data_IF_452826325799
#
_entry.id   IF_452826325799
#
_cell.length_a   1.000
_cell.length_b   1.000
_cell.length_c   1.000
_cell.angle_alpha   90.00
_cell.angle_beta   90.00
_cell.angle_gamma   90.00
#
_symmetry.space_group_name_H-M   'P 1'
#
loop_
_entity.id
_entity.type
_entity.pdbx_description
1 polymer ?
#
# COMPACT_ATOMS: atom_id res chain seq x y z
N UNK A 1 -24.14 36.68 30.99
CA UNK A 1 -22.77 38.09 31.05
C UNK A 1 -21.50 37.47 31.37
N UNK A 2 -20.52 37.48 30.81
CA UNK A 2 -18.84 37.69 31.13
C UNK A 2 -18.35 39.19 30.11
N UNK A 3 -17.84 39.90 30.83
CA UNK A 3 -17.10 40.84 30.65
C UNK A 3 -16.12 40.51 29.50
N UNK A 4 -16.22 41.36 28.71
CA UNK A 4 -15.07 41.05 27.58
C UNK A 4 -13.67 41.97 28.11
N UNK A 5 -12.68 41.89 28.00
CA UNK A 5 -11.06 42.56 28.18
C UNK A 5 -10.65 43.25 26.58
N UNK A 6 -11.25 44.30 26.11
CA UNK A 6 -10.69 45.29 25.39
C UNK A 6 -9.30 45.57 25.73
N UNK A 7 -8.52 45.61 25.58
CA UNK A 7 -6.77 46.37 25.53
C UNK A 7 -6.76 46.61 23.95
N UNK A 8 -6.54 47.84 24.07
CA UNK A 8 -6.51 48.71 22.69
C UNK A 8 -4.86 49.41 22.93
N UNK A 9 -4.37 50.21 21.46
CA UNK A 9 -2.72 49.86 21.25
C UNK A 9 -1.99 50.87 21.58
N UNK A 10 -0.93 51.19 21.52
CA UNK A 10 -0.34 52.67 21.53
C UNK A 10 1.20 52.15 20.64
N UNK A 11 1.43 52.69 19.33
CA UNK A 11 2.56 53.46 19.08
C UNK A 11 4.14 53.40 19.28
N UNK A 12 5.62 53.31 18.70
CA UNK A 12 5.98 53.99 17.66
C UNK A 12 6.95 53.29 16.82
N UNK A 13 7.43 53.40 15.25
CA UNK A 13 7.48 54.48 14.66
C UNK A 13 8.81 54.56 14.61
N UNK A 14 9.90 54.13 13.64
CA UNK A 14 11.19 55.02 13.37
C UNK A 14 11.70 54.22 11.52
N UNK A 15 11.43 54.81 10.63
CA UNK A 15 12.30 54.91 9.25
C UNK A 15 13.09 55.22 9.63
N UNK A 16 14.91 54.57 9.01
CA UNK A 16 15.32 55.59 8.56
C UNK A 16 16.57 54.78 7.44
N UNK A 17 16.18 55.40 6.34
CA UNK A 17 17.16 55.09 4.97
C UNK A 17 18.72 55.49 5.18
N UNK A 18 19.55 54.76 5.06
CA UNK A 18 20.70 55.04 4.48
C UNK A 18 21.53 54.68 3.08
N UNK A 19 22.38 55.34 2.53
CA UNK A 19 22.79 54.93 1.27
C UNK A 19 23.81 55.16 1.03
N UNK A 20 24.77 54.08 0.85
CA UNK A 20 26.49 54.10 0.18
C UNK A 20 26.68 52.65 -0.46
N UNK A 21 26.49 52.64 -1.50
CA UNK A 21 28.22 53.19 -2.21
C UNK A 21 29.12 53.00 -1.96
N UNK A 22 30.45 51.56 -2.22
CA UNK A 22 31.23 51.85 -3.05
C UNK A 22 31.82 50.69 -3.43
N UNK A 23 32.54 50.07 -4.75
CA UNK A 23 33.48 49.12 -5.09
C UNK A 23 34.47 48.64 -5.11
N UNK A 24 34.67 47.51 -5.12
CA UNK A 24 35.99 46.23 -6.03
C UNK A 24 37.30 47.25 -4.89
N UNK A 25 38.09 46.06 -4.83
CA UNK A 25 39.40 45.91 -5.52
C UNK A 25 40.13 44.29 -5.73
N UNK A 26 40.38 43.99 -7.41
CA UNK A 26 41.21 43.31 -7.44
C UNK A 26 42.49 43.83 -7.27
N UNK A 27 43.65 42.73 -7.52
CA UNK A 27 44.16 42.44 -8.20
C UNK A 27 45.39 41.03 -7.70
N UNK A 28 45.18 40.26 -8.68
CA UNK A 28 46.25 39.53 -9.27
C UNK A 28 47.37 38.06 -9.00
N UNK A 29 47.29 37.30 -9.47
CA UNK A 29 49.10 36.57 -10.05
C UNK A 29 49.47 34.99 -9.07
N UNK A 30 48.83 34.35 -9.79
CA UNK A 30 50.16 33.20 -10.21
C UNK A 30 50.38 31.96 -9.35
N UNK A 31 49.50 30.75 -9.45
CA UNK A 31 50.04 29.93 -9.19
C UNK A 31 49.59 28.74 -10.17
N UNK A 32 50.88 28.79 -11.22
CA UNK A 32 50.39 27.71 -12.41
C UNK A 32 50.42 26.00 -11.80
N UNK A 33 49.52 25.70 -12.82
CA UNK A 33 49.22 24.00 -12.13
C UNK A 33 49.21 23.63 -14.03
N UNK A 34 50.16 23.57 -14.84
CA UNK A 34 50.16 23.02 -15.85
C UNK A 34 50.61 21.40 -15.96
N UNK A 35 49.97 20.71 -15.99
CA UNK A 35 50.39 19.54 -16.54
C UNK A 35 48.78 19.28 -17.21
N UNK A 36 48.69 19.05 -18.45
CA UNK A 36 48.51 18.03 -19.65
C UNK A 36 49.09 17.00 -19.91
N UNK A 37 48.37 16.10 -20.93
CA UNK A 37 47.09 15.80 -20.80
C UNK A 37 46.93 14.38 -20.87
N UNK A 38 45.73 13.81 -21.80
CA UNK A 38 45.60 12.43 -22.27
C UNK A 38 45.32 11.52 -21.10
N UNK A 39 43.89 10.99 -21.03
CA UNK A 39 43.19 9.82 -20.30
C UNK A 39 41.71 10.02 -21.06
N UNK A 40 41.43 9.91 -22.00
CA UNK A 40 40.19 9.47 -22.51
C UNK A 40 39.72 8.14 -21.89
N UNK A 41 38.84 8.16 -20.50
CA UNK A 41 37.56 7.37 -20.37
C UNK A 41 36.81 8.07 -20.81
N UNK A 42 35.93 7.73 -22.21
CA UNK A 42 34.71 7.28 -22.25
C UNK A 42 33.95 7.66 -21.47
N UNK A 43 32.75 8.53 -21.41
CA UNK A 43 31.36 8.51 -20.98
C UNK A 43 30.74 7.80 -21.97
N UNK A 44 31.05 6.36 -21.53
CA UNK A 44 30.37 5.42 -21.68
C UNK A 44 28.76 5.59 -21.50
N UNK A 45 28.35 6.56 -22.76
CA UNK A 45 26.86 6.82 -22.55
C UNK A 45 26.25 5.42 -22.50
N UNK A 46 25.71 4.91 -21.19
CA UNK A 46 25.02 4.02 -21.18
C UNK A 46 23.74 4.47 -21.75
N UNK A 47 23.54 4.44 -22.90
CA UNK A 47 22.01 4.15 -23.52
C UNK A 47 21.11 3.19 -22.63
N UNK A 48 21.01 4.17 -21.21
CA UNK A 48 19.72 3.76 -20.55
C UNK A 48 18.94 3.56 -21.22
N UNK A 49 18.61 2.80 -22.21
CA UNK A 49 17.08 2.19 -22.79
C UNK A 49 15.77 2.82 -21.82
N UNK A 50 15.37 3.24 -22.36
CA UNK A 50 14.23 4.21 -22.24
C UNK A 50 13.13 2.87 -21.57
N UNK A 51 13.50 2.10 -20.80
CA UNK A 51 12.48 1.47 -20.48
C UNK A 51 11.26 2.06 -19.66
N UNK A 52 10.16 1.77 -19.65
CA UNK A 52 8.91 2.31 -19.10
C UNK A 52 8.95 1.62 -17.88
N UNK A 53 9.30 2.54 -16.50
CA UNK A 53 9.04 2.42 -15.39
C UNK A 53 7.85 1.40 -15.30
N UNK A 54 8.40 0.40 -14.81
CA UNK A 54 7.24 -0.94 -14.05
C UNK A 54 6.69 -0.80 -12.75
N UNK A 55 5.34 -0.76 -12.72
CA UNK A 55 4.80 -0.55 -11.23
C UNK A 55 3.62 -1.74 -11.04
N UNK A 56 3.84 -2.07 -9.65
CA UNK A 56 2.54 -2.89 -8.87
C UNK A 56 1.91 -2.11 -8.21
N UNK A 57 0.09 -1.83 -8.25
CA UNK A 57 -0.54 -1.08 -7.29
C UNK A 57 -1.63 -2.20 -7.05
N UNK A 58 -1.91 -2.26 -5.27
CA UNK A 58 -2.60 -2.90 -5.15
C UNK A 58 -3.45 -1.95 -4.53
N UNK A 59 -4.96 -2.30 -4.89
CA UNK A 59 -5.84 -1.53 -4.19
C UNK A 59 -7.24 -2.39 -3.33
N UNK A 60 -7.14 -1.40 -1.71
CA UNK A 60 -8.27 -2.39 -0.96
C UNK A 60 -9.95 -1.80 -1.38
N UNK A 61 -10.80 -2.30 -2.37
CA UNK A 61 -12.24 -1.99 -2.29
C UNK A 61 -12.88 -2.23 -1.11
N UNK A 62 -14.13 -1.33 -0.81
CA UNK A 62 -15.00 -1.68 0.41
C UNK A 62 -15.68 -3.31 0.04
N UNK A 63 -16.27 -3.70 1.23
CA UNK A 63 -16.80 -4.84 1.17
C UNK A 63 -18.58 -4.48 0.53
N UNK A 64 -18.91 -3.41 0.80
CA UNK A 64 -20.60 -3.12 0.11
C UNK A 64 -20.62 -3.11 -1.05
N UNK A 65 -19.55 -3.43 -1.74
CA UNK A 65 -19.91 -3.06 -3.23
C UNK A 65 -19.69 -4.65 -4.06
N UNK A 66 -20.52 -4.91 -4.80
CA UNK A 66 -20.30 -6.38 -5.52
C UNK A 66 -18.85 -6.67 -6.20
N UNK A 67 -18.85 -7.75 -6.37
CA UNK A 67 -17.63 -8.10 -7.35
C UNK A 67 -17.79 -7.81 -8.71
N UNK A 68 -18.68 -7.37 -9.81
CA UNK A 68 -18.88 -6.80 -10.82
C UNK A 68 -18.46 -5.64 -10.69
N UNK A 69 -18.92 -4.68 -9.71
CA UNK A 69 -18.90 -3.02 -9.39
C UNK A 69 -16.86 -2.80 -9.36
N UNK A 70 -16.42 -4.30 -8.79
CA UNK A 70 -14.88 -3.98 -8.20
C UNK A 70 -14.07 -3.67 -9.90
N UNK A 71 -14.76 -4.71 -10.73
CA UNK A 71 -14.28 -4.57 -12.14
C UNK A 71 -14.45 -3.70 -13.09
N UNK A 72 -15.39 -3.70 -13.22
CA UNK A 72 -15.97 -1.50 -13.51
C UNK A 72 -14.79 -0.57 -12.87
N UNK A 73 -14.97 -1.10 -11.56
CA UNK A 73 -14.34 0.07 -11.15
C UNK A 73 -12.72 -0.17 -10.99
N UNK A 74 -11.90 -1.83 -11.90
CA UNK A 74 -11.26 -1.86 -12.30
C UNK A 74 -10.67 -1.34 -13.89
N UNK A 75 -12.00 -1.44 -14.49
CA UNK A 75 -11.57 -0.95 -15.90
C UNK A 75 -11.49 -0.07 -15.92
N UNK A 76 -11.99 1.31 -15.31
CA UNK A 76 -11.95 2.80 -14.99
C UNK A 76 -10.66 3.14 -14.96
N UNK A 77 -9.89 2.56 -13.78
CA UNK A 77 -8.46 2.73 -13.19
C UNK A 77 -7.73 2.32 -14.56
N UNK A 78 -7.89 1.35 -15.47
CA UNK A 78 -6.91 0.71 -16.49
C UNK A 78 -7.54 1.85 -17.64
N UNK A 79 -8.45 2.20 -17.94
CA UNK A 79 -8.81 3.23 -18.91
C UNK A 79 -7.87 4.61 -18.64
N UNK A 80 -7.61 4.93 -17.62
CA UNK A 80 -6.63 6.47 -17.25
C UNK A 80 -5.19 5.62 -17.46
N UNK A 81 -4.56 5.06 -17.19
CA UNK A 81 -3.61 4.17 -17.57
C UNK A 81 -3.46 4.39 -19.13
N UNK A 82 -4.26 4.03 -19.71
CA UNK A 82 -4.48 3.92 -21.65
C UNK A 82 -4.33 5.11 -22.09
N UNK A 83 -5.05 5.86 -21.78
CA UNK A 83 -5.01 7.60 -21.97
C UNK A 83 -3.77 8.00 -21.70
N UNK A 84 -3.27 7.84 -20.63
CA UNK A 84 -1.79 8.16 -20.22
C UNK A 84 -0.48 7.86 -21.08
N UNK A 85 -1.21 6.45 -21.88
CA UNK A 85 -0.08 6.71 -22.67
C UNK A 85 0.71 4.54 -22.29
N UNK A 86 0.19 4.65 -21.42
CA UNK A 86 0.66 3.28 -20.33
C UNK A 86 -0.39 2.37 -21.08
N UNK A 87 0.35 0.83 -20.72
CA UNK A 87 -0.26 -0.31 -20.78
C UNK A 87 -0.83 -1.13 -19.69
N UNK A 88 -1.73 -1.98 -19.30
CA UNK A 88 -1.64 -3.18 -18.15
C UNK A 88 -1.77 -3.73 -18.44
N UNK A 89 -0.13 -5.16 -17.78
CA UNK A 89 0.09 -6.35 -17.95
C UNK A 89 -0.97 -7.54 -17.36
N UNK A 90 -1.25 -7.31 -16.65
CA UNK A 90 -2.19 -7.75 -15.84
C UNK A 90 -3.01 -7.62 -15.05
N UNK A 91 -4.03 -8.02 -14.61
CA UNK A 91 -5.06 -7.66 -13.64
C UNK A 91 -5.58 -8.73 -12.98
N UNK A 92 -5.53 -8.74 -11.59
CA UNK A 92 -5.53 -10.39 -10.87
C UNK A 92 -6.93 -9.67 -9.32
N UNK A 93 -8.10 -10.23 -9.46
CA UNK A 93 -8.86 -10.09 -8.78
C UNK A 93 -8.51 -11.20 -7.37
N UNK A 94 -8.28 -10.61 -5.90
CA UNK A 94 -8.21 -11.68 -4.70
C UNK A 94 -9.46 -12.07 -4.14
N UNK A 95 -10.41 -11.27 -4.29
CA UNK A 95 -11.73 -11.78 -3.82
C UNK A 95 -11.95 -10.90 -2.52
N UNK A 96 -13.28 -11.55 -1.99
CA UNK A 96 -13.15 -10.87 -0.59
C UNK A 96 -12.11 -11.11 0.88
N UNK A 97 -11.36 -10.61 1.40
CA UNK A 97 -10.84 -10.66 2.37
C UNK A 97 -10.95 -9.89 3.70
N UNK A 98 -10.37 -10.30 5.12
CA UNK A 98 -10.55 -10.01 5.85
C UNK A 98 -9.01 -9.01 6.02
N UNK A 99 -9.45 -7.64 7.01
CA UNK A 99 -8.15 -6.78 7.27
C UNK A 99 -7.51 -6.86 8.74
N UNK A 100 -6.38 -6.88 8.78
CA UNK A 100 -6.07 -6.84 10.14
C UNK A 100 -6.52 -5.94 11.61
N UNK A 101 -7.19 -4.31 11.01
CA UNK A 101 -7.59 -3.65 11.81
C UNK A 101 -8.79 -2.93 10.54
N UNK A 102 -9.27 -2.35 11.70
CA UNK A 102 -11.19 -1.83 11.12
C UNK A 102 -10.17 -0.58 9.88
N UNK A 103 -10.55 -0.34 8.56
CA UNK A 103 -9.78 0.89 7.92
C UNK A 103 -11.73 1.55 7.75
N UNK A 104 -11.97 3.02 7.54
CA UNK A 104 -13.19 3.56 7.55
C UNK A 104 -14.38 2.57 7.96
N UNK A 105 -14.68 1.85 9.02
CA UNK A 105 -15.37 0.74 9.31
C UNK A 105 -15.15 -0.36 8.90
N UNK A 106 -14.40 -0.47 7.52
CA UNK A 106 -14.93 -2.30 7.32
C UNK A 106 -13.79 -2.90 7.99
N UNK A 107 -14.15 -4.45 7.90
CA UNK A 107 -13.21 -5.66 8.66
C UNK A 107 -13.24 -6.16 7.52
N UNK A 108 -13.60 -5.81 6.42
CA UNK A 108 -12.92 -7.03 4.99
C UNK A 108 -13.15 -6.00 3.68
N UNK A 109 -12.39 -6.42 2.79
CA UNK A 109 -12.14 -5.68 1.44
C UNK A 109 -11.97 -6.44 0.50
N UNK A 110 -12.47 -5.98 -0.35
CA UNK A 110 -12.01 -6.38 -2.06
C UNK A 110 -10.38 -6.16 -2.56
N UNK A 111 -9.78 -7.34 -2.72
CA UNK A 111 -8.04 -6.73 -3.20
C UNK A 111 -8.44 -7.12 -4.63
N UNK A 112 -7.31 -6.19 -4.87
CA UNK A 112 -6.95 -6.04 -6.64
C UNK A 112 -5.62 -5.99 -7.03
N UNK A 113 -4.99 -6.15 -7.41
CA UNK A 113 -3.44 -6.36 -7.83
C UNK A 113 -3.45 -5.87 -9.95
N UNK A 114 -2.75 -4.66 -9.93
CA UNK A 114 -2.24 -4.65 -11.32
C UNK A 114 -1.32 -4.30 -11.64
N UNK A 115 -0.39 -4.88 -12.67
CA UNK A 115 0.58 -4.68 -13.54
C UNK A 115 0.79 -3.64 -14.12
N UNK A 116 1.37 -2.64 -14.25
CA UNK A 116 1.46 -1.58 -14.98
C UNK A 116 2.56 -1.51 -15.55
N UNK A 117 2.36 -1.13 -17.02
CA UNK A 117 3.93 -0.77 -17.55
C UNK A 117 3.51 0.97 -18.00
N UNK A 118 3.67 1.74 -17.58
CA UNK A 118 2.87 3.19 -17.59
C UNK A 118 4.21 4.64 -17.08
N UNK A 119 4.29 5.68 -17.77
CA UNK A 119 4.73 7.02 -17.44
C UNK A 119 4.44 6.90 -15.85
N UNK A 120 5.03 7.72 -15.32
CA UNK A 120 4.74 8.55 -13.67
C UNK A 120 3.63 9.32 -13.85
N UNK A 121 3.43 10.33 -15.05
CA UNK A 121 2.41 11.06 -14.93
C UNK A 121 1.07 10.29 -15.04
N UNK A 122 0.79 9.39 -15.41
CA UNK A 122 -0.59 8.47 -15.61
C UNK A 122 -0.51 7.61 -14.29
N UNK A 123 0.20 7.60 -13.96
CA UNK A 123 0.17 6.53 -12.17
C UNK A 123 0.00 7.32 -11.58
N UNK A 124 0.63 8.46 -11.65
CA UNK A 124 0.19 9.91 -10.37
C UNK A 124 -1.72 9.97 -10.47
N UNK A 125 -1.88 10.47 -11.72
CA UNK A 125 -3.41 9.98 -12.47
C UNK A 125 -3.82 9.49 -11.76
N UNK A 126 -3.96 7.93 -11.98
CA UNK A 126 -4.78 6.96 -11.49
C UNK A 126 -4.57 6.90 -10.11
N UNK A 127 -3.61 6.85 -9.09
CA UNK A 127 -3.51 7.08 -7.72
C UNK A 127 -4.17 8.39 -7.44
N UNK A 128 -4.46 9.56 -7.86
CA UNK A 128 -5.33 10.96 -7.61
C UNK A 128 -6.75 10.27 -8.03
N UNK A 129 -7.06 9.64 -8.90
CA UNK A 129 -8.49 9.38 -9.14
C UNK A 129 -8.92 7.99 -7.91
N UNK A 130 -8.25 7.13 -7.93
CA UNK A 130 -8.43 6.31 -6.42
C UNK A 130 -8.32 6.39 -4.98
N UNK A 131 -7.92 7.88 -4.95
CA UNK A 131 -7.85 8.60 -3.45
C UNK A 131 -9.41 9.27 -3.34
N UNK A 132 -9.61 9.86 -4.83
CA UNK A 132 -10.46 10.64 -4.30
C UNK A 132 -12.36 9.49 -4.76
N UNK A 133 -12.24 8.05 -5.09
CA UNK A 133 -13.34 7.63 -5.13
C UNK A 133 -13.17 6.74 -3.58
N UNK A 134 -14.98 7.31 -3.03
CA UNK A 134 -15.12 6.39 -1.65
C UNK A 134 -14.92 5.03 -1.76
N UNK A 135 -15.32 4.48 -2.67
CA UNK A 135 -15.09 2.91 -2.70
C UNK A 135 -13.66 2.41 -2.48
N UNK A 136 -12.81 3.02 -2.58
CA UNK A 136 -11.37 2.56 -2.17
C UNK A 136 -10.90 2.69 -0.93
N UNK A 137 -10.88 2.26 0.18
CA UNK A 137 -10.13 2.24 1.24
C UNK A 137 -8.57 2.53 1.63
N UNK A 138 -7.94 1.77 0.73
CA UNK A 138 -6.39 1.90 0.44
C UNK A 138 -5.89 1.62 -0.52
N UNK A 139 -4.66 2.27 -1.19
CA UNK A 139 -3.84 1.81 -2.32
C UNK A 139 -2.72 1.97 -1.98
N UNK A 140 -2.08 0.98 -2.65
CA UNK A 140 -0.69 0.69 -2.46
C UNK A 140 0.07 0.42 -3.57
N UNK A 141 1.03 1.85 -4.31
CA UNK A 141 1.26 1.67 -5.48
C UNK A 141 3.57 1.41 -5.30
N UNK A 142 4.03 0.79 -6.42
CA UNK A 142 5.25 -0.08 -5.85
C UNK A 142 5.92 0.13 -7.11
N UNK A 143 6.82 0.60 -7.37
CA UNK A 143 7.87 0.48 -8.55
C UNK A 143 8.42 -0.37 -8.29
N UNK A 144 8.80 -1.32 -9.86
CA UNK A 144 9.38 -2.57 -9.57
C UNK A 144 10.14 -2.82 -10.92
N UNK A 145 11.35 -3.61 -10.36
CA UNK A 145 12.38 -3.98 -11.49
C UNK A 145 11.86 -4.71 -13.02
N UNK A 146 11.13 -5.77 -12.48
CA UNK A 146 10.73 -6.69 -12.79
C UNK A 146 9.08 -7.22 -12.76
N UNK A 147 8.43 -7.40 -13.92
CA UNK A 147 6.42 -7.79 -13.53
C UNK A 147 6.71 -9.69 -13.38
N UNK A 148 6.52 -10.22 -12.47
CA UNK A 148 6.34 -11.62 -12.22
C UNK A 148 4.91 -11.85 -12.94
N UNK A 149 4.75 -13.07 -13.94
CA UNK A 149 3.69 -12.97 -14.99
C UNK A 149 3.21 -14.50 -14.41
N UNK A 150 3.70 -15.21 -13.41
CA UNK A 150 3.25 -16.24 -12.29
C UNK A 150 1.87 -16.06 -11.53
N UNK A 151 1.01 -16.43 -11.27
CA UNK A 151 -0.39 -16.35 -10.29
C UNK A 151 0.04 -15.63 -8.85
N UNK A 152 0.01 -14.39 -8.45
CA UNK A 152 0.26 -14.02 -7.54
C UNK A 152 0.56 -15.38 -5.92
N UNK A 153 1.32 -14.58 -5.37
CA UNK A 153 1.48 -15.38 -3.99
C UNK A 153 0.27 -15.48 -2.97
N UNK A 154 -0.84 -15.04 -3.35
CA UNK A 154 -1.71 -15.07 -2.96
C UNK A 154 -2.81 -16.00 -3.64
N UNK A 155 -3.16 -16.36 -4.83
CA UNK A 155 -3.42 -16.90 -5.81
C UNK A 155 -2.71 -18.56 -5.16
N UNK A 156 -1.36 -18.62 -5.13
CA UNK A 156 -0.78 -19.68 -5.07
C UNK A 156 -1.49 -20.04 -3.87
N UNK A 157 -1.41 -19.94 -2.72
CA UNK A 157 -1.33 -20.26 -1.25
C UNK A 157 -2.93 -20.63 -1.18
N UNK A 158 -3.90 -20.00 -1.93
CA UNK A 158 -5.36 -20.42 -2.06
C UNK A 158 -5.48 -21.90 -2.83
N UNK A 159 -4.74 -22.05 -3.84
CA UNK A 159 -4.98 -23.22 -4.13
C UNK A 159 -4.08 -24.80 -3.76
N UNK A 160 -3.37 -24.50 -3.31
CA UNK A 160 -2.41 -25.60 -1.97
C UNK A 160 -3.17 -25.57 -0.74
N UNK A 161 -4.24 -24.89 -0.26
CA UNK A 161 -4.95 -24.85 0.78
C UNK A 161 -6.16 -26.04 0.10
N UNK A 162 -7.12 -25.82 -1.04
CA UNK A 162 -8.01 -26.42 -1.42
C UNK A 162 -7.59 -27.79 -1.78
N UNK A 163 -6.75 -28.16 -2.11
CA UNK A 163 -6.08 -29.10 -2.56
C UNK A 163 -5.49 -30.10 -0.95
N UNK A 164 -5.31 -29.71 -0.01
CA UNK A 164 -5.51 -30.16 1.19
C UNK A 164 -6.88 -31.51 1.63
N UNK A 165 -6.36 -32.51 1.51
CA UNK A 165 -7.51 -33.58 1.89
C UNK A 165 -7.89 -33.69 3.19
N UNK A 166 -9.94 -33.03 3.40
CA UNK A 166 -9.99 -33.11 4.12
C UNK A 166 -9.87 -34.16 5.14
N UNK A 167 -9.16 -34.07 6.44
CA UNK A 167 -8.78 -35.05 7.09
C UNK A 167 -10.05 -35.66 8.07
N UNK A 168 -10.12 -36.64 8.04
CA UNK A 168 -11.68 -36.96 8.41
C UNK A 168 -13.23 -37.28 8.25
N UNK A 169 -12.96 -37.77 6.95
CA UNK A 169 -14.69 -39.21 7.30
C UNK A 169 -13.51 -40.50 7.80
N UNK A 170 -13.22 -40.14 9.05
CA UNK A 170 -13.14 -41.58 9.58
C UNK A 170 -14.00 -42.11 10.41
N UNK A 171 -14.98 -42.45 9.62
CA UNK A 171 -16.19 -43.46 10.08
C UNK A 171 -15.36 -44.55 11.09
N UNK A 172 -15.29 -44.06 12.18
CA UNK A 172 -14.88 -45.20 13.50
C UNK A 172 -14.94 -45.08 14.86
N UNK A 173 -16.13 -44.46 15.51
CA UNK A 173 -16.33 -44.78 17.06
C UNK A 173 -17.65 -45.46 17.12
N UNK A 174 -17.66 -47.03 16.94
CA UNK A 174 -18.71 -47.40 17.47
C UNK A 174 -18.76 -47.30 19.14
N UNK A 175 -19.28 -46.50 19.82
CA UNK A 175 -18.99 -46.06 21.17
C UNK A 175 -20.45 -47.24 21.34
N UNK A 176 -19.98 -48.06 21.50
CA UNK A 176 -20.53 -49.61 22.75
C UNK A 176 -20.12 -49.20 23.57
N UNK A 177 -20.56 -49.16 24.55
CA UNK A 177 -20.02 -49.12 26.39
C UNK A 177 -18.99 -48.68 27.49
N UNK A 178 -20.30 -47.46 27.59
CA UNK A 178 -20.12 -46.65 28.97
C UNK A 178 -21.21 -47.39 29.90
N UNK A 179 -21.12 -48.12 31.21
CA UNK A 179 -21.76 -48.51 32.19
C UNK A 179 -22.43 -47.07 32.65
N UNK A 180 -23.84 -47.04 32.94
CA UNK A 180 -24.39 -46.35 33.76
C UNK A 180 -24.17 -46.22 35.07
N UNK A 181 -24.01 -45.26 35.78
CA UNK A 181 -23.48 -44.95 37.05
C UNK A 181 -24.43 -44.84 38.35
N UNK A 182 -24.97 -45.94 38.26
CA UNK A 182 -25.79 -46.47 38.93
C UNK A 182 -25.71 -47.61 40.34
N UNK A 183 -24.24 -48.06 40.72
CA UNK A 183 -23.83 -48.61 41.11
C UNK A 183 -22.80 -48.21 42.93
N UNK A 184 -23.49 -46.93 42.94
CA UNK A 184 -22.83 -46.59 44.09
C UNK A 184 -23.82 -46.72 45.39
N UNK A 185 -23.36 -47.68 46.01
CA UNK A 185 -24.29 -48.00 47.60
C UNK A 185 -23.71 -46.78 47.82
N UNK A 186 -25.25 -46.77 48.85
CA UNK A 186 -24.81 -45.33 50.00
C UNK A 186 -24.00 -46.63 51.26
N UNK A 187 -22.76 -45.48 52.00
CA UNK A 187 -22.52 -45.49 52.82
C UNK A 187 -23.46 -45.09 54.14
N UNK A 188 -23.52 -46.82 54.24
CA UNK A 188 -24.37 -46.68 55.78
C UNK A 188 -23.44 -46.10 56.78
N UNK A 189 -24.21 -45.14 57.83
CA UNK A 189 -23.57 -44.25 58.70
C UNK A 189 -23.95 -44.98 60.01
N UNK A 190 -23.30 -45.82 60.89
CA UNK A 190 -23.16 -46.16 62.38
C UNK A 190 -23.57 -45.26 63.15
N UNK A 191 -24.47 -45.26 64.19
CA UNK A 191 -24.84 -44.12 64.76
C UNK A 191 -24.77 -44.33 65.89
N UNK A 192 -23.18 -43.98 66.86
CA UNK A 192 -23.35 -44.65 68.15
C UNK A 192 -23.78 -43.74 68.95
N UNK A 193 -24.62 -44.44 70.13
CA UNK A 193 -25.02 -43.67 71.33
C UNK A 193 -23.66 -43.55 72.77
#
# INVERSE_FOLDING_TARGET
>A
MRPDRHFRPCIAGAVVYIHALQPLPTPNRGAGYARSPIGGEGEEKSQKGFFMPLYESVFIARQDISAPQVEALTEELSNIIVQGGGTVSKKEFWGLRNITYRVKKNRKGHYVLLNIDAPSAAVKEMERQMSINEDVLRTLTVRVEELEEGPSAMMQSKNSRDDRPRRGDGEDRSRSDRPRRDDREPRRIEGGE
#
